data_IF_765834343350
#
_entry.id   IF_765834343350
#
_cell.length_a   1.000
_cell.length_b   1.000
_cell.length_c   1.000
_cell.angle_alpha   90.00
_cell.angle_beta   90.00
_cell.angle_gamma   90.00
#
_symmetry.space_group_name_H-M   'P 1'
#
loop_
_entity.id
_entity.type
_entity.pdbx_description
1 polymer ?
#
# COMPACT_ATOMS: atom_id res chain seq x y z
N UNK A 1 44.67 -31.48 3.73
CA UNK A 1 44.62 -30.00 4.82
C UNK A 1 44.45 -28.55 4.25
N UNK A 2 44.95 -27.80 3.26
CA UNK A 2 45.26 -26.45 2.88
C UNK A 2 43.85 -26.44 1.97
N UNK A 3 44.08 -27.57 0.92
CA UNK A 3 42.97 -27.69 -0.26
C UNK A 3 41.44 -28.33 0.02
N UNK A 4 41.49 -29.05 1.00
CA UNK A 4 39.66 -28.97 1.57
C UNK A 4 39.10 -27.49 2.24
N UNK A 5 40.01 -27.20 3.47
CA UNK A 5 39.70 -25.89 3.90
C UNK A 5 39.56 -24.95 2.48
N UNK A 6 39.66 -24.65 1.63
CA UNK A 6 39.58 -23.75 0.16
C UNK A 6 38.14 -24.34 -0.65
N UNK A 7 37.88 -25.69 -0.56
CA UNK A 7 36.79 -26.19 -1.09
C UNK A 7 35.46 -26.10 -0.09
N UNK A 8 35.75 -26.19 1.17
CA UNK A 8 34.40 -25.55 2.22
C UNK A 8 34.55 -24.60 2.19
N UNK A 9 35.29 -23.32 2.19
CA UNK A 9 35.02 -22.24 1.93
C UNK A 9 34.40 -21.63 0.54
N UNK A 10 34.63 -22.01 -0.45
CA UNK A 10 33.73 -22.02 -2.08
C UNK A 10 32.80 -22.26 -1.84
N UNK A 11 31.69 -23.81 -1.51
CA UNK A 11 30.66 -24.16 -1.42
C UNK A 11 30.18 -23.30 -0.38
N UNK A 12 30.24 -22.85 1.01
CA UNK A 12 29.48 -21.81 1.70
C UNK A 12 29.31 -20.60 1.21
N UNK A 13 30.00 -19.50 0.38
CA UNK A 13 30.30 -18.68 -0.86
C UNK A 13 28.90 -18.68 -1.66
N UNK A 14 28.94 -20.15 -2.39
CA UNK A 14 28.41 -20.42 -2.95
C UNK A 14 26.94 -20.72 -2.58
N UNK A 15 26.70 -21.15 -1.46
CA UNK A 15 25.48 -21.45 -1.26
C UNK A 15 24.80 -20.00 -0.21
N UNK A 16 25.47 -19.92 0.06
CA UNK A 16 25.09 -17.93 0.79
C UNK A 16 24.72 -17.06 -0.89
N UNK A 17 25.31 -17.01 -1.37
CA UNK A 17 25.03 -15.99 -2.55
C UNK A 17 23.40 -17.10 -3.21
N UNK A 18 23.38 -18.06 -3.34
CA UNK A 18 22.36 -18.84 -3.78
C UNK A 18 21.08 -18.47 -3.17
N UNK A 19 21.25 -18.45 -1.79
CA UNK A 19 20.39 -18.04 -0.96
C UNK A 19 19.90 -16.24 -1.12
N UNK A 20 20.57 -15.80 -0.97
CA UNK A 20 20.73 -14.05 -1.57
C UNK A 20 20.18 -14.15 -3.01
N UNK A 21 19.71 -14.63 -3.63
CA UNK A 21 19.28 -14.68 -5.01
C UNK A 21 17.87 -15.23 -4.74
N UNK A 22 17.92 -16.59 -3.94
CA UNK A 22 16.38 -17.14 -3.70
C UNK A 22 15.48 -16.04 -3.10
N UNK A 23 16.36 -15.29 -2.02
CA UNK A 23 15.40 -14.57 -0.91
C UNK A 23 14.95 -12.88 -2.03
N UNK A 24 15.89 -12.73 -2.48
CA UNK A 24 15.79 -11.76 -4.03
C UNK A 24 14.60 -12.07 -4.49
N UNK A 25 14.13 -13.03 -4.76
CA UNK A 25 13.06 -13.86 -6.09
C UNK A 25 11.99 -13.54 -5.43
N UNK A 26 11.82 -14.18 -4.18
CA UNK A 26 10.76 -13.79 -2.89
C UNK A 26 10.29 -12.03 -3.27
N UNK A 27 11.03 -11.17 -3.24
CA UNK A 27 11.17 -10.22 -3.03
C UNK A 27 10.84 -9.30 -4.08
N UNK A 28 11.08 -9.64 -5.11
CA UNK A 28 10.31 -9.51 -6.79
C UNK A 28 8.93 -9.89 -7.20
N UNK A 29 8.07 -9.39 -6.39
CA UNK A 29 6.83 -9.62 -6.55
C UNK A 29 6.20 -8.31 -6.18
N UNK A 30 6.97 -7.48 -6.46
CA UNK A 30 6.80 -5.84 -7.18
C UNK A 30 6.14 -5.96 -7.90
N UNK A 31 4.39 -6.44 -8.42
CA UNK A 31 3.67 -6.98 -9.28
C UNK A 31 3.60 -5.10 -10.15
N UNK A 32 4.13 -5.98 -11.41
CA UNK A 32 3.80 -5.19 -12.43
C UNK A 32 2.51 -4.94 -12.91
N UNK A 33 1.74 -4.09 -12.04
CA UNK A 33 0.59 -3.70 -12.07
C UNK A 33 0.75 -3.48 -13.56
N UNK A 34 0.22 -4.06 -14.20
CA UNK A 34 -0.39 -3.95 -15.67
C UNK A 34 -0.96 -2.35 -15.58
N UNK A 35 -1.08 -1.53 -16.41
CA UNK A 35 -1.71 -0.31 -16.70
C UNK A 35 -2.68 -0.80 -17.34
N UNK A 36 -3.53 -0.96 -16.25
CA UNK A 36 -5.15 -1.20 -16.76
C UNK A 36 -6.06 -0.90 -15.69
N UNK A 37 -7.15 -0.05 -15.61
CA UNK A 37 -7.92 0.38 -16.61
C UNK A 37 -8.09 1.74 -17.10
N UNK A 38 -8.32 2.33 -18.22
CA UNK A 38 -8.27 4.09 -18.41
C UNK A 38 -9.82 3.79 -18.01
N UNK A 39 -9.92 4.64 -16.77
CA UNK A 39 -11.14 4.66 -16.09
C UNK A 39 -11.56 6.05 -16.64
N UNK A 40 -12.50 5.54 -17.86
CA UNK A 40 -12.97 6.68 -18.84
C UNK A 40 -14.20 7.56 -17.93
N UNK A 41 -13.64 8.84 -18.00
CA UNK A 41 -15.11 9.97 -17.25
C UNK A 41 -15.47 10.92 -18.34
N UNK A 42 -16.33 11.06 -18.29
CA UNK A 42 -16.98 11.94 -19.31
C UNK A 42 -18.35 11.35 -19.88
N UNK A 43 -18.92 12.02 -20.69
CA UNK A 43 -19.83 11.64 -21.56
C UNK A 43 -20.17 10.19 -22.01
N UNK A 44 -21.35 9.43 -21.93
CA UNK A 44 -21.59 7.87 -22.15
C UNK A 44 -20.87 7.12 -20.85
N UNK A 45 -20.77 7.76 -19.76
CA UNK A 45 -19.72 7.00 -18.82
C UNK A 45 -20.69 7.35 -17.44
N UNK A 46 -20.31 6.24 -16.45
CA UNK A 46 -21.30 6.16 -15.25
C UNK A 46 -20.59 7.58 -14.50
N UNK A 47 -21.18 7.94 -14.00
CA UNK A 47 -20.73 9.24 -12.72
C UNK A 47 -19.81 8.84 -11.99
N UNK A 48 -18.64 9.45 -11.43
CA UNK A 48 -17.67 9.12 -10.67
C UNK A 48 -17.49 10.34 -9.41
N UNK A 49 -17.26 9.57 -8.07
CA UNK A 49 -17.55 10.29 -6.90
C UNK A 49 -16.19 10.62 -6.31
N UNK A 50 -16.14 11.61 -5.78
CA UNK A 50 -14.89 11.89 -4.61
C UNK A 50 -15.63 12.08 -3.31
N UNK A 51 -14.91 11.65 -2.38
CA UNK A 51 -15.48 11.13 -1.04
C UNK A 51 -14.26 11.26 -0.18
N UNK A 52 -14.27 12.49 1.05
CA UNK A 52 -14.04 12.49 2.00
C UNK A 52 -14.17 11.91 3.14
N UNK A 53 -13.47 10.80 3.58
CA UNK A 53 -13.78 9.90 4.62
C UNK A 53 -13.03 10.46 5.91
N UNK A 54 -13.34 10.99 6.72
CA UNK A 54 -13.01 11.87 8.25
C UNK A 54 -13.39 11.06 9.19
N UNK A 55 -12.13 10.52 10.43
CA UNK A 55 -12.24 10.13 11.52
C UNK A 55 -11.48 10.20 12.87
N UNK A 56 -11.68 10.36 13.80
CA UNK A 56 -10.76 10.26 14.75
C UNK A 56 -10.06 9.37 15.35
N UNK A 57 -8.84 9.53 16.67
CA UNK A 57 -8.28 8.91 16.94
C UNK A 57 -9.05 7.37 17.43
N UNK A 58 -8.20 6.20 16.44
CA UNK A 58 -8.86 4.78 16.82
C UNK A 58 -9.72 4.63 15.79
N UNK A 59 -10.08 5.33 14.83
CA UNK A 59 -10.77 4.74 13.84
C UNK A 59 -10.21 3.92 12.40
N UNK A 60 -9.32 4.15 12.45
CA UNK A 60 -8.50 3.56 11.31
C UNK A 60 -8.90 2.68 10.77
N UNK A 61 -9.47 1.38 11.50
CA UNK A 61 -10.02 0.03 10.95
C UNK A 61 -11.14 0.34 10.79
N UNK A 62 -12.57 1.21 11.40
CA UNK A 62 -13.57 1.95 10.69
C UNK A 62 -13.56 2.42 9.08
N UNK A 63 -12.51 3.42 9.41
CA UNK A 63 -12.46 4.09 7.79
C UNK A 63 -12.55 2.92 7.33
N UNK A 64 -10.97 1.81 7.23
CA UNK A 64 -10.46 1.23 6.28
C UNK A 64 -11.72 0.10 5.76
N UNK A 65 -12.86 -0.53 6.79
CA UNK A 65 -13.95 -1.21 6.67
C UNK A 65 -14.87 -0.47 5.47
N UNK A 66 -15.26 0.85 5.93
CA UNK A 66 -15.60 1.94 5.39
C UNK A 66 -15.72 1.48 4.09
N UNK A 67 -14.27 2.23 3.79
CA UNK A 67 -13.62 2.21 2.42
C UNK A 67 -13.72 0.84 1.60
N UNK A 68 -13.39 -0.24 1.55
CA UNK A 68 -13.67 -1.75 1.25
C UNK A 68 -15.10 -1.64 0.89
N UNK A 69 -16.11 -1.38 1.84
CA UNK A 69 -17.49 -1.21 1.44
C UNK A 69 -17.86 -0.11 0.70
N UNK A 70 -17.45 0.52 0.29
CA UNK A 70 -17.92 1.46 -1.09
C UNK A 70 -17.03 1.88 -1.98
N UNK A 71 -15.83 0.91 -2.08
CA UNK A 71 -15.04 0.95 -2.96
C UNK A 71 -15.15 0.81 -4.47
N UNK A 72 -14.82 1.64 -5.25
CA UNK A 72 -15.07 1.33 -6.56
C UNK A 72 -13.65 2.11 -8.01
N UNK A 73 -13.10 1.48 -8.20
CA UNK A 73 -12.24 1.95 -9.03
C UNK A 73 -12.20 3.07 -10.13
N UNK A 74 -13.58 3.62 -10.23
CA UNK A 74 -14.16 4.63 -10.96
C UNK A 74 -13.75 6.12 -9.86
N UNK A 75 -13.95 5.84 -8.42
CA UNK A 75 -14.27 6.95 -7.64
C UNK A 75 -12.43 7.23 -6.76
N UNK A 76 -12.76 8.56 -6.22
CA UNK A 76 -11.31 8.91 -5.97
C UNK A 76 -11.44 8.72 -4.47
N UNK A 77 -10.85 8.45 -3.16
CA UNK A 77 -10.75 8.71 -1.65
C UNK A 77 -9.85 9.36 -1.15
N UNK A 78 -10.43 10.24 -0.11
CA UNK A 78 -9.61 11.63 0.94
C UNK A 78 -9.67 10.76 2.04
N UNK A 79 -9.10 10.09 2.77
CA UNK A 79 -8.95 9.39 3.88
C UNK A 79 -8.17 10.49 5.04
N UNK A 80 -8.63 10.59 6.16
CA UNK A 80 -8.62 11.85 7.02
C UNK A 80 -8.56 10.93 8.28
N UNK A 81 -7.51 11.07 9.40
CA UNK A 81 -7.34 10.96 10.43
C UNK A 81 -7.10 12.34 11.34
N UNK A 82 -7.77 12.99 11.72
CA UNK A 82 -7.67 13.94 12.59
C UNK A 82 -6.33 14.17 13.33
N UNK A 83 -5.86 15.49 13.88
CA UNK A 83 -4.66 15.74 14.54
C UNK A 83 -4.52 15.28 16.34
N UNK A 84 -6.04 14.86 16.42
CA UNK A 84 -5.71 14.02 17.94
C UNK A 84 -5.59 11.89 17.19
N UNK A 85 -5.04 11.81 16.14
CA UNK A 85 -4.90 10.77 15.88
C UNK A 85 -3.24 10.62 15.59
N UNK A 86 -2.59 9.37 16.29
CA UNK A 86 -1.52 9.60 16.16
C UNK A 86 -1.09 9.02 14.88
N UNK A 87 0.59 9.18 14.69
CA UNK A 87 1.17 9.47 13.24
C UNK A 87 1.00 7.90 13.13
N UNK A 88 1.18 7.17 14.28
CA UNK A 88 1.44 5.43 13.69
C UNK A 88 0.21 5.23 13.34
N UNK A 89 -1.54 5.21 13.73
CA UNK A 89 -2.44 5.32 13.59
C UNK A 89 -2.37 5.78 11.48
N UNK A 90 -2.29 6.57 11.33
CA UNK A 90 -2.03 7.11 9.98
C UNK A 90 -1.18 6.58 9.02
N UNK A 91 -0.23 6.01 9.61
CA UNK A 91 0.92 5.16 9.12
C UNK A 91 0.46 3.56 8.78
N UNK A 92 -0.51 3.20 10.13
CA UNK A 92 -1.11 1.84 9.84
C UNK A 92 -1.92 1.96 8.54
N UNK A 93 -3.01 2.73 8.98
CA UNK A 93 -3.85 3.34 7.54
C UNK A 93 -3.63 3.23 6.23
N UNK A 94 -2.60 4.10 5.84
CA UNK A 94 -1.46 3.80 4.86
C UNK A 94 -1.17 2.95 4.10
N UNK A 95 -0.85 1.57 5.25
CA UNK A 95 0.05 0.42 4.94
C UNK A 95 -1.16 -0.92 4.50
N UNK A 96 -2.68 -0.48 5.14
CA UNK A 96 -3.69 -1.02 4.91
C UNK A 96 -3.98 -1.05 4.34
N UNK A 97 -4.29 0.26 3.83
CA UNK A 97 -4.79 0.93 2.08
C UNK A 97 -3.68 -0.02 1.13
N UNK A 98 -2.62 0.51 0.90
CA UNK A 98 -1.45 -0.20 -0.06
C UNK A 98 -1.82 -1.86 0.19
N UNK A 99 -1.82 -2.82 1.42
CA UNK A 99 -2.10 -3.51 1.23
C UNK A 99 -2.85 -4.61 -0.19
N UNK A 100 -4.29 -3.88 0.10
CA UNK A 100 -5.36 -4.23 -1.09
C UNK A 100 -4.83 -4.16 -2.76
N UNK A 101 -4.91 -5.47 -3.28
CA UNK A 101 -4.00 -5.47 -4.90
C UNK A 101 -4.79 -4.34 -6.11
N UNK A 102 -6.37 -4.50 -5.46
CA UNK A 102 -7.17 -3.34 -6.39
C UNK A 102 -7.07 -1.61 -6.21
N UNK A 103 -6.67 -1.49 -4.82
CA UNK A 103 -6.36 0.16 -4.40
C UNK A 103 -4.75 0.09 -4.63
N UNK A 104 -3.67 -0.82 -4.77
CA UNK A 104 -2.68 -0.54 -5.61
C UNK A 104 -2.65 -0.11 -7.31
N UNK A 105 -3.37 -0.96 -7.88
CA UNK A 105 -3.32 -1.48 -9.07
C UNK A 105 -4.22 0.22 -9.52
N UNK A 106 -5.27 0.65 -8.92
CA UNK A 106 -5.85 1.90 -9.70
C UNK A 106 -5.35 3.33 -8.70
N UNK A 107 -4.54 3.36 -7.58
CA UNK A 107 -3.76 4.25 -7.24
C UNK A 107 -5.07 5.61 -6.74
N UNK A 108 -6.28 5.27 -6.52
CA UNK A 108 -7.28 6.30 -6.20
C UNK A 108 -7.84 7.01 -5.04
N UNK A 109 -6.65 6.55 -3.91
CA UNK A 109 -7.31 6.48 -2.56
C UNK A 109 -5.61 7.27 -2.31
N UNK A 110 -6.09 8.05 -1.40
CA UNK A 110 -4.91 9.50 -0.69
C UNK A 110 -5.38 9.43 1.01
N UNK A 111 -4.37 9.43 1.77
CA UNK A 111 -4.43 9.04 3.19
C UNK A 111 -3.64 10.98 3.48
N UNK A 112 -4.03 11.46 4.26
CA UNK A 112 -3.91 12.59 4.53
C UNK A 112 -2.25 12.55 5.79
N UNK A 113 -0.87 12.59 5.31
CA UNK A 113 -0.08 12.45 6.40
C UNK A 113 0.11 13.14 7.37
N UNK A 114 -0.32 14.78 7.21
CA UNK A 114 -0.08 15.85 7.97
C UNK A 114 -1.47 16.49 8.20
N UNK A 115 -2.39 16.22 9.07
CA UNK A 115 -3.48 16.82 9.75
C UNK A 115 -3.43 18.51 10.18
N UNK A 116 -4.23 19.01 9.48
CA UNK A 116 -4.07 20.24 10.23
C UNK A 116 -4.89 20.93 11.10
N UNK A 117 -4.34 21.68 12.39
CA UNK A 117 -5.27 22.19 12.91
C UNK A 117 -7.09 22.46 13.23
N UNK A 118 -6.74 22.95 11.83
CA UNK A 118 -8.29 24.00 11.93
C UNK A 118 -9.44 22.85 11.03
N UNK A 119 -8.81 21.71 11.11
CA UNK A 119 -9.98 20.77 10.39
C UNK A 119 -10.71 19.82 11.55
N UNK A 120 -10.82 20.68 12.79
CA UNK A 120 -11.87 20.10 13.44
C UNK A 120 -13.39 20.16 13.06
N UNK A 121 -13.30 18.32 13.11
CA UNK A 121 -14.67 17.45 12.75
C UNK A 121 -15.25 16.78 14.16
#
# INVERSE_FOLDING_TARGET
MASEKKLILTLFIASFISLLIFISSIHVSSSSYKLYANVCRGRGHPPAFAYYIPGTCGDAERIFRLLLAVYHPRNRYLLHIGTDGDGDERRKLSVMVRSVPAVRAFGNIDVIGKPDATTFM
#
